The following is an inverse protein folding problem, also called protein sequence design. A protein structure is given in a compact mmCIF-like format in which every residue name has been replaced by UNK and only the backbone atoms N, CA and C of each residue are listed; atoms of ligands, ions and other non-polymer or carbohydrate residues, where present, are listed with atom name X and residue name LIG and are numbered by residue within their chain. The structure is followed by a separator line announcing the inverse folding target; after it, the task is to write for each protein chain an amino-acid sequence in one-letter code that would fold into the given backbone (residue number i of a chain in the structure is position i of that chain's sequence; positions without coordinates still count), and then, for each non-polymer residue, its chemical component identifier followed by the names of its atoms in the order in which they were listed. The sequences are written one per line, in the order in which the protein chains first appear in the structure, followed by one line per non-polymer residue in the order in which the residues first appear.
data_IF_338633608790
#
_entry.id   IF_338633608790
#
_cell.length_a   1.000
_cell.length_b   1.000
_cell.length_c   1.000
_cell.angle_alpha   90.00
_cell.angle_beta   90.00
_cell.angle_gamma   90.00
#
_symmetry.space_group_name_H-M   'P 1'
#
loop_
_entity.id
_entity.type
_entity.pdbx_description
1 polymer ?
#
# COMPACT_ATOMS: atom_id res chain seq x y z
N UNK A 1 -13.60 -17.25 -5.80
CA UNK A 1 -12.40 -16.26 -6.49
C UNK A 1 -13.09 -15.62 -7.72
N UNK A 2 -12.32 -13.90 -7.28
CA UNK A 2 -12.76 -12.98 -8.06
C UNK A 2 -12.16 -12.94 -9.22
N UNK A 3 -12.38 -12.73 -10.51
CA UNK A 3 -11.67 -13.16 -11.81
C UNK A 3 -11.53 -11.00 -12.07
N UNK A 4 -10.14 -10.71 -12.35
CA UNK A 4 -10.29 -8.53 -12.32
C UNK A 4 -10.20 -8.93 -14.10
N UNK A 5 -10.72 -9.33 -14.89
CA UNK A 5 -10.84 -9.48 -16.49
C UNK A 5 -11.24 -7.67 -16.89
N UNK A 6 -10.68 -7.27 -17.93
CA UNK A 6 -11.11 -6.29 -18.32
C UNK A 6 -10.56 -4.98 -17.17
N UNK A 7 -9.85 -5.19 -15.89
CA UNK A 7 -9.58 -4.58 -15.65
C UNK A 7 -8.02 -3.69 -16.03
N UNK A 8 -7.93 -2.44 -15.67
CA UNK A 8 -5.97 -2.11 -15.47
C UNK A 8 -5.42 -2.52 -13.97
N UNK A 9 -4.37 -2.41 -13.72
CA UNK A 9 -3.77 -2.72 -12.89
C UNK A 9 -3.96 -1.84 -11.72
N UNK A 10 -4.51 -0.93 -11.51
CA UNK A 10 -4.58 -0.16 -10.66
C UNK A 10 -6.13 -0.20 -10.00
N UNK A 11 -6.97 -0.74 -10.68
CA UNK A 11 -7.91 -0.65 -10.77
C UNK A 11 -8.20 -2.06 -9.97
N UNK A 12 -7.45 -3.24 -10.44
CA UNK A 12 -7.23 -4.64 -9.48
C UNK A 12 -6.82 -4.18 -7.95
N UNK A 13 -5.87 -3.23 -7.58
CA UNK A 13 -5.59 -3.07 -6.38
C UNK A 13 -6.58 -2.21 -6.33
N UNK A 14 -7.66 -1.43 -6.62
CA UNK A 14 -8.57 -0.97 -5.63
C UNK A 14 -9.42 -1.78 -5.49
N UNK A 15 -9.82 -2.89 -6.40
CA UNK A 15 -10.88 -3.87 -5.92
C UNK A 15 -10.33 -4.80 -4.67
N UNK A 16 -9.17 -4.76 -4.88
CA UNK A 16 -8.32 -5.57 -3.70
C UNK A 16 -8.15 -5.21 -2.26
N UNK A 17 -7.95 -3.56 -2.10
CA UNK A 17 -8.51 -2.98 -1.35
C UNK A 17 -9.69 -2.93 -0.54
N UNK A 18 -10.69 -3.05 -1.63
CA UNK A 18 -12.29 -3.10 -0.88
C UNK A 18 -12.08 -4.29 -0.06
N UNK A 19 -11.81 -5.54 -1.26
CA UNK A 19 -12.23 -6.20 -0.61
C UNK A 19 -11.85 -7.37 1.15
N UNK A 20 -10.18 -6.51 1.25
CA UNK A 20 -9.59 -6.79 2.33
C UNK A 20 -10.48 -6.15 3.75
N UNK A 21 -10.18 -7.38 4.69
CA UNK A 21 -10.50 -6.83 6.11
C UNK A 21 -9.25 -6.54 6.83
N UNK A 22 -8.05 -6.37 6.88
CA UNK A 22 -6.69 -5.55 7.04
C UNK A 22 -5.85 -5.35 6.31
N UNK A 23 -5.15 -4.15 7.07
CA UNK A 23 -4.09 -3.59 5.98
C UNK A 23 -3.05 -4.50 5.36
N UNK A 24 -3.07 -4.34 4.15
CA UNK A 24 -2.23 -5.29 3.07
C UNK A 24 -0.95 -4.67 2.60
N UNK A 25 0.21 -5.26 2.58
CA UNK A 25 2.09 -4.97 2.09
C UNK A 25 1.15 -4.87 0.89
N UNK A 26 2.35 -4.22 -0.21
CA UNK A 26 3.06 -4.22 -1.44
C UNK A 26 2.57 -5.92 -1.79
N UNK A 27 3.82 -6.51 -1.04
CA UNK A 27 3.66 -7.90 -1.27
C UNK A 27 2.80 -8.66 -1.38
N UNK A 28 1.94 -8.68 -0.10
CA UNK A 28 0.46 -9.37 -0.22
C UNK A 28 -0.38 -8.92 -1.45
N UNK A 29 -0.10 -7.76 -1.77
CA UNK A 29 -0.97 -7.19 -3.02
C UNK A 29 -0.40 -8.02 -4.37
N UNK A 30 0.67 -7.99 -4.71
CA UNK A 30 1.75 -8.30 -5.43
C UNK A 30 1.24 -9.75 -5.44
N UNK A 31 1.05 -10.73 -4.68
CA UNK A 31 0.79 -12.04 -4.96
C UNK A 31 -0.81 -12.02 -5.02
N UNK A 32 -1.62 -11.22 -4.89
CA UNK A 32 -2.70 -11.27 -5.53
C UNK A 32 -3.00 -11.23 -6.59
N UNK A 33 -2.16 -9.93 -7.26
CA UNK A 33 -2.09 -10.11 -8.79
C UNK A 33 -1.32 -11.09 -9.68
N UNK A 34 -0.66 -11.92 -9.00
CA UNK A 34 0.02 -12.44 -9.46
C UNK A 34 1.51 -12.12 -9.87
N UNK A 35 2.02 -11.30 -9.30
CA UNK A 35 3.18 -10.63 -10.06
C UNK A 35 4.23 -11.17 -8.44
N UNK A 36 5.42 -11.58 -9.58
CA UNK A 36 6.33 -12.03 -8.56
C UNK A 36 8.21 -11.44 -8.85
N UNK A 37 7.77 -10.45 -10.55
CA UNK A 37 9.29 -9.55 -10.47
C UNK A 37 9.32 -8.33 -9.64
N UNK A 38 10.80 -8.33 -9.16
CA UNK A 38 10.90 -7.21 -8.31
C UNK A 38 10.34 -5.48 -8.72
N UNK A 39 10.95 -5.17 -9.92
CA UNK A 39 10.45 -4.27 -10.71
C UNK A 39 9.11 -3.90 -10.63
N UNK A 40 8.21 -4.74 -11.24
CA UNK A 40 7.09 -4.66 -10.88
C UNK A 40 6.28 -4.94 -9.59
N UNK A 41 6.87 -5.21 -8.56
CA UNK A 41 6.85 -5.24 -6.99
C UNK A 41 7.40 -3.26 -6.40
N UNK A 42 8.19 -3.05 -7.23
CA UNK A 42 8.71 -1.37 -7.21
C UNK A 42 7.27 -0.50 -7.29
N UNK A 43 7.25 -0.76 -8.90
CA UNK A 43 6.16 -0.25 -9.43
C UNK A 43 5.02 0.26 -8.85
N UNK A 44 4.22 -1.19 -8.15
CA UNK A 44 3.23 -1.37 -7.47
C UNK A 44 3.21 -0.57 -6.25
N UNK A 45 4.28 0.01 -5.81
CA UNK A 45 4.06 1.47 -4.84
C UNK A 45 3.74 2.90 -5.63
N UNK A 46 4.13 2.88 -6.48
CA UNK A 46 3.89 4.38 -7.41
C UNK A 46 2.50 4.38 -7.32
N UNK A 47 2.20 2.64 -7.81
CA UNK A 47 0.52 2.80 -8.52
C UNK A 47 -0.23 2.90 -7.01
N UNK A 48 0.13 2.42 -6.19
CA UNK A 48 -0.53 2.96 -4.52
C UNK A 48 -0.61 4.33 -4.68
N UNK A 49 0.43 4.80 -5.00
CA UNK A 49 0.39 6.34 -4.19
C UNK A 49 -0.81 6.98 -5.46
N UNK A 50 -0.91 6.79 -6.87
CA UNK A 50 -1.85 7.27 -7.59
C UNK A 50 -2.87 6.62 -7.06
N UNK A 51 -3.62 5.43 -7.00
CA UNK A 51 -4.48 4.87 -6.54
C UNK A 51 -5.38 5.61 -5.15
N UNK A 52 -4.29 6.22 -4.49
CA UNK A 52 -4.91 6.64 -2.87
C UNK A 52 -5.57 8.11 -3.51
N UNK A 53 -4.95 8.83 -4.55
CA UNK A 53 -5.27 10.17 -4.78
C UNK A 53 -6.58 9.92 -5.34
N UNK A 54 -6.67 8.73 -6.40
CA UNK A 54 -7.75 8.72 -7.29
C UNK A 54 -8.86 8.33 -6.39
N UNK A 55 -8.92 7.05 -5.52
CA UNK A 55 -10.00 7.28 -4.72
C UNK A 55 -10.81 8.68 -3.90
N UNK A 56 -9.41 9.06 -3.34
CA UNK A 56 -10.04 10.27 -2.74
C UNK A 56 -10.88 10.94 -3.43
N UNK A 57 -10.22 11.46 -4.48
CA UNK A 57 -10.76 12.72 -5.76
C UNK A 57 -11.92 11.91 -6.14
N UNK A 58 -12.01 10.86 -6.68
CA UNK A 58 -13.74 10.47 -6.99
C UNK A 58 -14.59 9.99 -5.97
N UNK A 59 -14.31 9.73 -4.20
CA UNK A 59 -15.63 9.62 -4.00
C UNK A 59 -15.66 11.12 -3.31
N UNK A 60 -14.83 12.39 -3.41
CA UNK A 60 -15.14 13.53 -2.94
C UNK A 60 -14.48 13.63 -1.80
N UNK A 61 -13.90 12.94 -1.14
CA UNK A 61 -13.40 12.63 0.21
C UNK A 61 -13.56 11.99 0.87
N UNK A 62 -14.68 10.96 0.80
CA UNK A 62 -15.06 9.85 1.54
C UNK A 62 -14.63 8.89 1.80
N UNK A 63 -13.95 8.94 0.98
CA UNK A 63 -12.65 7.67 1.02
C UNK A 63 -11.36 7.76 1.11
N UNK A 64 -10.22 6.99 1.89
CA UNK A 64 -9.05 7.47 1.70
C UNK A 64 -8.20 6.30 1.86
N UNK A 65 -6.87 6.15 1.07
CA UNK A 65 -6.14 5.19 1.44
C UNK A 65 -5.39 5.47 2.80
N UNK A 66 -5.63 4.82 3.38
CA UNK A 66 -4.02 5.05 4.81
C UNK A 66 -3.00 3.99 4.59
N UNK A 67 -1.55 4.57 4.70
CA UNK A 67 -0.34 3.68 4.90
C UNK A 67 -0.46 4.04 6.27
N UNK A 68 0.20 2.34 6.45
CA UNK A 68 0.73 2.26 8.29
C UNK A 68 2.57 2.72 8.12
N UNK A 69 2.97 3.61 8.75
CA UNK A 69 4.13 3.97 8.32
C UNK A 69 5.15 2.55 8.47
N UNK A 70 6.56 2.17 7.36
CA UNK A 70 7.37 1.17 7.77
C UNK A 70 8.26 1.60 9.42
N UNK A 71 8.14 0.50 9.76
CA UNK A 71 8.95 0.77 11.11
C UNK A 71 10.54 -0.41 10.98
N UNK A 72 11.31 -0.11 12.09
CA UNK A 72 12.40 -0.82 11.86
C UNK A 72 12.03 -1.91 12.57
N UNK A 73 12.35 -3.45 12.93
CA UNK A 73 12.21 -4.22 13.28
C UNK A 73 13.65 -4.56 14.69
N UNK A 74 14.46 -3.92 14.56
CA UNK A 74 15.07 -4.18 15.39
C UNK A 74 15.02 -3.13 16.44
N UNK A 75 14.73 -1.83 16.42
CA UNK A 75 15.04 -0.54 17.32
C UNK A 75 13.69 0.40 17.29
N UNK A 76 12.44 -0.37 16.34
CA UNK A 76 11.46 0.43 16.47
C UNK A 76 11.24 2.11 15.73
N UNK A 77 12.06 2.30 15.25
CA UNK A 77 12.31 3.74 14.70
C UNK A 77 11.21 3.25 13.65
N UNK A 78 10.23 4.63 13.17
CA UNK A 78 8.77 4.69 13.16
C UNK A 78 9.13 5.63 11.80
N UNK A 79 9.41 5.33 10.64
CA UNK A 79 9.65 6.13 9.32
C UNK A 79 8.31 7.41 9.04
N UNK A 80 8.23 8.39 9.76
CA UNK A 80 7.26 8.85 9.51
C UNK A 80 7.18 10.41 8.36
N UNK A 81 8.34 10.45 8.27
CA UNK A 81 8.45 11.53 6.81
C UNK A 81 8.65 11.01 5.44
N UNK A 82 8.13 10.09 5.52
CA UNK A 82 7.98 9.32 3.78
C UNK A 82 6.60 10.05 3.32
N UNK A 83 7.45 10.67 2.43
CA UNK A 83 6.02 11.62 1.15
C UNK A 83 5.52 10.71 0.13
N UNK A 84 6.20 9.61 -0.08
CA UNK A 84 5.83 8.41 -1.25
C UNK A 84 5.53 7.20 -0.39
N UNK A 85 5.09 6.26 -0.63
CA UNK A 85 5.03 4.49 -0.28
C UNK A 85 6.32 4.30 -0.69
N UNK A 86 7.03 3.62 0.08
CA UNK A 86 7.75 2.57 -0.34
C UNK A 86 8.77 2.19 0.99
N UNK A 87 9.56 1.14 1.02
CA UNK A 87 10.25 0.47 1.90
C UNK A 87 11.45 1.02 2.05
N UNK A 88 11.91 1.41 3.37
CA UNK A 88 13.24 2.25 3.35
C UNK A 88 13.95 1.04 3.14
N UNK A 89 15.62 0.98 2.87
CA UNK A 89 16.15 0.14 2.38
C UNK A 89 16.95 -0.06 4.32
N UNK A 90 17.43 0.76 4.90
CA UNK A 90 18.00 1.23 6.04
C UNK A 90 17.37 2.02 7.47
N UNK A 91 17.42 1.47 8.48
CA UNK A 91 17.26 2.31 9.70
C UNK A 91 18.26 3.63 9.91
N UNK A 92 18.11 5.11 9.92
CA UNK A 92 18.83 5.82 10.51
C UNK A 92 19.28 5.70 11.69
N UNK A 93 18.56 5.44 12.52
CA UNK A 93 19.23 5.01 13.65
C UNK A 93 19.74 4.19 14.77
N UNK A 94 19.64 2.63 13.80
CA UNK A 94 20.23 1.89 14.18
C UNK A 94 20.93 0.77 13.00
N UNK A 95 21.07 1.76 11.67
CA UNK A 95 21.49 0.79 10.11
C UNK A 95 21.28 -0.26 10.01
N UNK A 96 19.99 -0.59 10.80
CA UNK A 96 19.43 -2.19 10.47
C UNK A 96 18.93 -2.00 9.12
N UNK A 97 18.83 -3.41 8.18
CA UNK A 97 17.74 -2.98 7.15
C UNK A 97 17.10 -4.46 7.31
N UNK A 98 16.67 -4.58 8.30
CA UNK A 98 15.46 -5.54 9.00
C UNK A 98 14.19 -4.08 9.29
N UNK A 99 13.63 -3.77 7.84
CA UNK A 99 12.28 -2.79 8.09
C UNK A 99 10.69 -3.76 7.95
N UNK A 100 10.45 -3.32 8.28
CA UNK A 100 8.63 -3.85 8.72
C UNK A 100 7.96 -2.84 7.22
N UNK A 101 7.86 -3.53 6.05
CA UNK A 101 6.87 -2.65 5.06
C UNK A 101 5.92 -2.22 5.36
N UNK A 102 5.49 -0.76 4.48
CA UNK A 102 4.22 -0.16 4.98
C UNK A 102 2.92 -1.31 4.94
N UNK A 103 2.01 -1.00 5.50
CA UNK A 103 0.87 -1.22 4.93
C UNK A 103 -0.46 -0.44 4.71
N UNK A 104 -1.11 -0.97 3.37
CA UNK A 104 -2.02 -0.08 3.22
C UNK A 104 -3.42 -0.66 3.56
N UNK A 105 -5.01 -0.11 4.08
CA UNK A 105 -5.96 -0.08 3.41
C UNK A 105 -6.62 0.90 3.54
N UNK A 106 -7.86 0.69 2.93
CA UNK A 106 -9.08 1.54 2.32
C UNK A 106 -9.58 1.87 3.96
N UNK A 107 -10.55 3.16 3.90
CA UNK A 107 -11.70 3.48 5.21
C UNK A 107 -12.55 4.89 4.44
N UNK A 108 -13.87 4.63 5.07
CA UNK A 108 -14.48 5.63 4.33
C UNK A 108 -15.33 6.45 5.41
N UNK A 109 -15.66 7.54 5.17
CA UNK A 109 -15.46 8.52 6.13
C UNK A 109 -17.11 8.77 6.20
N UNK A 110 -17.52 7.49 5.33
CA UNK A 110 -19.74 7.72 5.78
C UNK A 110 -20.07 7.54 6.70
N UNK A 111 -20.75 8.68 7.77
CA UNK A 111 -21.63 8.39 8.30
C UNK A 111 -22.71 7.80 8.07
N UNK A 112 -23.35 6.64 9.18
CA UNK A 112 -24.05 6.38 8.68
C UNK A 112 -25.54 7.09 9.14
#
# INVERSE_FOLDING_TARGET
VIVFEGLTRRERIVEILRSSCRPLTIYEIALRLDISDRRQIKNLYDDMFHVAKSIYRNSGGKEMVVMVYPRCMDCGYIFKDLKKPRKPSKCPRCKSSRIEPPKFYLISMLKK
#
